data_IF_318423944758
#
_entry.id   IF_318423944758
#
_cell.length_a   1.000
_cell.length_b   1.000
_cell.length_c   1.000
_cell.angle_alpha   90.00
_cell.angle_beta   90.00
_cell.angle_gamma   90.00
#
_symmetry.space_group_name_H-M   'P 1'
#
loop_
_entity.id
_entity.type
_entity.pdbx_description
1 polymer ?
#
# COMPACT_ATOMS: atom_id res chain seq x y z
N UNK A 1 -16.99 18.86 9.88
CA UNK A 1 -16.17 17.67 9.89
C UNK A 1 -16.55 16.97 8.45
N UNK A 2 -15.12 16.62 7.90
CA UNK A 2 -15.05 16.25 6.70
C UNK A 2 -14.88 14.56 7.09
N UNK A 3 -16.25 13.84 6.39
CA UNK A 3 -15.98 12.26 6.58
C UNK A 3 -14.89 12.10 5.65
N UNK A 4 -13.60 11.60 6.29
CA UNK A 4 -12.72 10.84 5.00
C UNK A 4 -13.54 9.19 4.87
N UNK A 5 -13.69 8.91 3.66
CA UNK A 5 -13.85 7.81 3.13
C UNK A 5 -12.78 6.90 3.51
N UNK A 6 -12.62 6.29 4.45
CA UNK A 6 -11.95 4.98 4.27
C UNK A 6 -11.46 3.76 3.39
N UNK A 7 -12.46 3.96 2.49
CA UNK A 7 -12.52 2.77 1.33
C UNK A 7 -12.07 3.57 -0.30
N UNK A 8 -11.70 4.70 0.02
CA UNK A 8 -11.07 5.24 -1.13
C UNK A 8 -9.30 5.25 -0.69
N UNK A 9 -8.68 5.23 -1.51
CA UNK A 9 -7.22 5.09 -2.16
C UNK A 9 -7.09 6.18 -1.65
N UNK A 10 -7.30 7.40 -1.61
CA UNK A 10 -6.87 8.62 -1.85
C UNK A 10 -6.78 8.97 -0.32
N UNK A 11 -7.16 8.36 0.33
CA UNK A 11 -7.18 8.73 1.80
C UNK A 11 -5.53 7.59 2.39
N UNK A 12 -5.00 7.43 2.02
CA UNK A 12 -3.87 6.67 2.26
C UNK A 12 -2.42 7.17 1.40
N UNK A 13 -1.28 7.18 2.36
CA UNK A 13 0.36 6.90 1.83
C UNK A 13 -0.06 5.79 0.72
N UNK A 14 1.11 5.78 -0.03
CA UNK A 14 1.54 5.39 -1.10
C UNK A 14 2.16 3.93 -0.31
N UNK A 15 3.03 4.18 0.84
CA UNK A 15 3.74 3.32 1.69
C UNK A 15 2.56 2.46 2.51
N UNK A 16 0.97 2.75 2.76
CA UNK A 16 0.57 2.03 3.55
C UNK A 16 -0.67 1.02 2.70
N UNK A 17 -0.75 1.65 1.41
CA UNK A 17 -1.06 0.88 0.00
C UNK A 17 -0.23 -0.19 -0.24
N UNK A 18 0.63 -0.01 -0.29
CA UNK A 18 1.95 -1.38 -0.57
C UNK A 18 2.20 -2.11 0.46
N UNK A 19 2.01 -1.88 1.88
CA UNK A 19 2.32 -2.45 2.40
C UNK A 19 0.61 -3.53 2.74
N UNK A 20 -0.27 -3.16 2.56
CA UNK A 20 -1.83 -3.83 2.49
C UNK A 20 -1.48 -4.81 1.01
N UNK A 21 -0.55 -4.26 0.00
CA UNK A 21 -0.67 -5.13 -1.68
C UNK A 21 0.28 -6.37 -1.19
N UNK A 22 1.40 -5.74 -0.59
CA UNK A 22 2.06 -6.91 0.01
C UNK A 22 1.97 -8.10 0.56
N UNK A 23 1.01 -7.82 1.50
CA UNK A 23 0.30 -8.94 2.73
C UNK A 23 -0.66 -9.61 1.82
N UNK A 24 -1.08 -8.72 1.13
CA UNK A 24 -2.09 -10.05 0.11
C UNK A 24 -1.32 -10.83 -0.73
N UNK A 25 -0.23 -10.35 -1.34
CA UNK A 25 0.91 -10.66 -2.11
C UNK A 25 1.24 -12.41 -1.34
N UNK A 26 2.11 -11.50 -0.43
CA UNK A 26 2.98 -12.68 0.45
C UNK A 26 1.90 -14.14 1.05
N UNK A 27 0.77 -13.44 1.20
CA UNK A 27 -0.62 -14.41 1.51
C UNK A 27 -1.03 -15.81 0.64
N UNK A 28 -0.47 -15.69 -0.71
CA UNK A 28 -0.89 -16.26 -1.84
C UNK A 28 -2.11 -16.14 -2.00
N UNK A 29 -3.03 -15.18 -1.87
CA UNK A 29 -4.08 -15.05 -1.99
C UNK A 29 -4.74 -15.21 -3.42
N UNK A 30 -5.71 -16.23 -3.95
CA UNK A 30 -5.65 -16.29 -5.18
C UNK A 30 -6.94 -15.35 -5.56
N UNK A 31 -8.02 -15.04 -4.49
CA UNK A 31 -8.55 -14.17 -4.15
C UNK A 31 -9.10 -13.41 -2.93
N UNK A 32 -9.22 -12.01 -3.36
CA UNK A 32 -9.77 -11.58 -1.70
C UNK A 32 -10.79 -11.26 -1.56
N UNK A 33 -11.21 -11.81 -0.66
CA UNK A 33 -12.96 -11.71 0.73
C UNK A 33 -12.71 -11.59 1.63
N UNK A 34 -14.30 -11.64 1.96
CA UNK A 34 -14.40 -11.51 3.51
C UNK A 34 -13.31 -12.09 4.75
N UNK A 35 -13.38 -13.60 4.14
CA UNK A 35 -12.73 -14.36 4.93
C UNK A 35 -11.07 -13.72 5.83
N UNK A 36 -10.36 -13.78 3.85
CA UNK A 36 -9.10 -13.44 4.50
C UNK A 36 -8.99 -11.85 4.60
N UNK A 37 -9.64 -11.37 3.97
CA UNK A 37 -9.69 -9.85 4.83
C UNK A 37 -9.37 -9.40 5.81
N UNK A 38 -10.73 -9.74 6.35
CA UNK A 38 -10.15 -10.07 7.95
C UNK A 38 -9.44 -10.96 8.35
N UNK A 39 -8.91 -11.67 7.66
CA UNK A 39 -7.58 -11.76 8.21
C UNK A 39 -6.31 -11.21 8.30
N UNK A 40 -6.15 -10.38 7.01
CA UNK A 40 -5.53 -9.39 6.99
C UNK A 40 -5.48 -7.64 8.01
N UNK A 41 -6.85 -7.84 8.37
CA UNK A 41 -6.96 -6.60 9.09
C UNK A 41 -6.41 -6.58 10.44
N UNK A 42 -6.25 -8.19 10.88
CA UNK A 42 -5.84 -8.61 12.21
C UNK A 42 -4.19 -7.91 11.80
N UNK A 43 -3.55 -8.54 11.10
CA UNK A 43 -2.20 -8.98 10.74
C UNK A 43 -1.89 -6.98 10.48
N UNK A 44 -2.55 -5.92 9.86
CA UNK A 44 -2.16 -4.71 9.43
C UNK A 44 -2.26 -4.01 10.74
N UNK A 45 -3.54 -4.11 11.93
CA UNK A 45 -3.79 -3.83 12.92
C UNK A 45 -2.52 -3.80 14.12
N UNK A 46 -1.90 -4.72 13.94
CA UNK A 46 -0.72 -5.15 14.82
C UNK A 46 0.77 -4.67 13.92
N UNK A 47 0.63 -4.40 12.75
CA UNK A 47 1.91 -4.71 12.34
C UNK A 47 2.67 -3.24 12.71
N UNK A 48 3.99 -3.52 13.02
CA UNK A 48 4.67 -2.37 13.39
C UNK A 48 4.73 -0.74 13.04
N UNK A 49 4.93 -1.11 10.96
CA UNK A 49 4.86 0.00 10.68
C UNK A 49 4.01 0.88 10.77
N UNK A 50 2.66 0.86 11.31
CA UNK A 50 1.32 1.09 11.29
C UNK A 50 1.37 1.83 12.71
N UNK A 51 2.16 0.84 13.82
CA UNK A 51 2.21 1.44 14.96
C UNK A 51 2.92 2.49 15.67
N UNK A 52 3.84 2.59 14.66
CA UNK A 52 4.95 3.80 14.77
C UNK A 52 3.74 5.40 15.23
N UNK A 53 2.57 5.60 14.02
CA UNK A 53 2.43 6.29 13.98
C UNK A 53 0.37 6.04 14.12
N UNK A 54 0.42 5.72 14.98
CA UNK A 54 -1.26 4.93 15.56
C UNK A 54 -1.25 4.12 16.56
N UNK A 55 -2.53 3.51 17.24
CA UNK A 55 -2.21 2.26 18.35
C UNK A 55 -3.47 1.37 17.72
N UNK A 56 -3.14 -0.02 17.64
CA UNK A 56 -4.31 -0.88 17.48
C UNK A 56 -5.65 -0.62 17.86
N UNK A 57 -6.01 0.25 18.97
CA UNK A 57 -7.42 0.78 19.36
C UNK A 57 -7.73 1.51 18.11
N UNK A 58 -6.72 2.35 17.67
CA UNK A 58 -7.24 3.61 16.90
C UNK A 58 -7.53 3.50 15.53
N UNK A 59 -6.82 2.04 15.38
CA UNK A 59 -6.23 1.38 13.79
C UNK A 59 -8.07 0.69 14.00
N UNK A 60 -8.33 0.14 15.36
CA UNK A 60 -9.38 -1.19 15.11
C UNK A 60 -10.82 -0.53 15.09
N UNK A 61 -10.86 0.83 15.34
CA UNK A 61 -12.22 1.66 14.88
C UNK A 61 -12.54 1.57 14.01
N UNK A 62 -11.87 1.52 12.87
CA UNK A 62 -11.96 2.01 11.07
C UNK A 62 -11.66 0.56 10.09
N UNK A 63 -10.27 0.19 10.31
CA UNK A 63 -10.04 -1.14 10.09
C UNK A 63 -10.19 -2.32 10.22
N UNK A 64 -11.20 -2.27 8.92
CA UNK A 64 -11.85 -3.69 8.98
C UNK A 64 -11.78 -4.47 7.84
N UNK A 65 -11.78 -5.86 7.88
CA UNK A 65 -11.60 -6.85 6.92
C UNK A 65 -12.73 -6.31 5.26
N UNK A 66 -13.62 -5.94 5.88
CA UNK A 66 -14.89 -5.06 4.92
C UNK A 66 -14.27 -3.73 4.14
N UNK A 67 -13.58 -2.69 4.70
CA UNK A 67 -12.82 -2.15 4.33
C UNK A 67 -11.72 -2.17 3.24
N UNK A 68 -10.94 -3.40 4.11
CA UNK A 68 -9.66 -3.89 2.66
C UNK A 68 -9.86 -4.77 1.93
N UNK A 69 -11.14 -5.24 1.80
CA UNK A 69 -11.88 -5.01 0.72
C UNK A 69 -12.16 -4.22 0.13
N UNK A 70 -12.92 -3.48 0.47
CA UNK A 70 -12.99 -1.93 -0.64
C UNK A 70 -12.46 -1.64 -0.85
N UNK A 71 -11.47 -1.36 -0.12
CA UNK A 71 -10.12 -0.42 -0.84
C UNK A 71 -9.76 -0.90 -1.30
N UNK A 72 -9.13 -2.06 -1.60
CA UNK A 72 -8.37 -2.95 -2.86
C UNK A 72 -9.10 -3.16 -3.82
N UNK A 73 -10.20 -3.42 -4.07
CA UNK A 73 -11.30 -3.48 -4.74
C UNK A 73 -10.89 -1.80 -5.74
N UNK A 74 -11.44 -1.21 -5.15
CA UNK A 74 -11.14 0.52 -5.45
C UNK A 74 -10.43 0.80 -6.14
N UNK A 75 -8.67 -0.15 -5.27
CA UNK A 75 -7.65 0.91 -5.64
C UNK A 75 -7.44 -0.32 -7.24
N UNK A 76 -7.42 -1.42 -7.16
CA UNK A 76 -7.95 -1.89 -8.29
C UNK A 76 -8.47 -0.81 -9.63
N UNK A 77 -9.59 -0.76 -9.33
CA UNK A 77 -10.98 0.27 -10.32
C UNK A 77 -9.86 1.44 -10.71
N UNK A 78 -9.37 2.07 -9.64
CA UNK A 78 -8.47 3.33 -10.07
C UNK A 78 -7.21 3.39 -11.21
N UNK A 79 -6.91 1.92 -10.90
CA UNK A 79 -5.60 1.92 -11.71
C UNK A 79 -5.84 1.28 -12.82
N UNK A 80 -7.19 0.59 -12.89
CA UNK A 80 -7.83 0.11 -14.52
C UNK A 80 -6.95 -1.13 -14.32
N UNK A 81 -7.08 -1.89 -13.27
CA UNK A 81 -5.75 -3.41 -13.37
C UNK A 81 -7.62 -4.22 -13.39
N UNK A 82 -7.68 -4.60 -14.35
CA UNK A 82 -8.54 -5.88 -14.01
C UNK A 82 -8.39 -7.31 -13.34
N UNK A 83 -9.12 -7.51 -12.49
CA UNK A 83 -8.89 -9.26 -12.17
C UNK A 83 -9.39 -9.59 -13.28
N UNK A 84 -9.09 -10.58 -14.01
CA UNK A 84 -8.89 -11.59 -14.94
C UNK A 84 -8.56 -13.14 -14.18
N UNK A 85 -9.98 -13.25 -13.79
CA UNK A 85 -10.07 -14.74 -13.73
C UNK A 85 -10.15 -15.62 -14.76
N UNK A 86 -9.78 -15.41 -15.72
CA UNK A 86 -9.78 -16.31 -17.10
C UNK A 86 -8.47 -17.32 -16.87
N UNK A 87 -7.10 -16.86 -16.23
CA UNK A 87 -6.27 -17.76 -16.21
C UNK A 87 -5.51 -18.50 -14.92
N UNK A 88 -6.48 -18.98 -14.81
CA UNK A 88 -6.48 -20.44 -13.67
C UNK A 88 -5.94 -21.27 -14.83
N UNK A 89 -4.85 -21.11 -14.84
CA UNK A 89 -4.01 -22.09 -15.98
C UNK A 89 -3.92 -23.69 -15.30
N UNK A 90 -4.96 -24.43 -15.81
CA UNK A 90 -4.78 -25.70 -15.56
C UNK A 90 -3.68 -26.28 -15.92
N UNK A 91 -2.16 -26.06 -15.83
CA UNK A 91 -1.35 -26.32 -16.45
C UNK A 91 -0.17 -25.78 -15.98
N UNK A 92 -0.38 -25.05 -14.56
CA UNK A 92 0.38 -24.73 -13.33
C UNK A 92 1.33 -26.25 -12.93
N UNK A 93 2.54 -26.29 -12.93
CA UNK A 93 3.03 -27.44 -12.43
C UNK A 93 3.01 -27.36 -11.05
N UNK A 94 2.32 -28.69 -10.36
CA UNK A 94 2.12 -29.28 -8.90
C UNK A 94 3.53 -28.59 -8.24
N UNK A 95 2.87 -27.37 -7.81
CA UNK A 95 3.92 -26.60 -6.81
C UNK A 95 4.50 -25.17 -7.03
N UNK A 96 4.05 -24.51 -8.43
CA UNK A 96 3.99 -23.23 -8.54
C UNK A 96 2.99 -22.52 -7.72
N UNK A 97 2.99 -21.76 -6.86
CA UNK A 97 2.46 -20.89 -6.28
C UNK A 97 2.24 -19.20 -6.39
N UNK A 98 1.64 -19.17 -8.18
CA UNK A 98 1.47 -18.51 -9.62
C UNK A 98 0.22 -17.35 -8.68
N UNK A 99 1.15 -16.29 -8.30
CA UNK A 99 0.26 -15.14 -7.46
C UNK A 99 -0.69 -14.48 -8.67
N UNK A 100 -2.07 -14.32 -8.26
CA UNK A 100 -2.74 -13.41 -9.57
C UNK A 100 -2.10 -12.45 -9.63
N UNK A 101 -2.26 -12.39 -11.46
CA UNK A 101 -1.74 -11.20 -12.12
C UNK A 101 -1.74 -9.73 -11.91
N UNK A 102 -3.34 -9.30 -11.26
CA UNK A 102 -3.73 -8.54 -10.99
C UNK A 102 -2.93 -7.88 -9.76
N UNK A 103 -2.66 -8.97 -8.70
CA UNK A 103 -2.36 -8.49 -7.40
C UNK A 103 -0.40 -8.18 -7.53
N UNK A 104 0.28 -8.83 -8.42
CA UNK A 104 1.35 -8.54 -8.62
C UNK A 104 1.20 -7.33 -9.52
N UNK A 105 0.55 -7.24 -10.03
CA UNK A 105 0.36 -5.36 -11.56
C UNK A 105 -0.07 -4.63 -9.94
N UNK A 106 -0.51 -4.30 -8.78
CA UNK A 106 -1.12 -3.32 -8.81
C UNK A 106 0.48 -3.61 -7.36
N UNK A 107 1.12 -4.34 -7.13
CA UNK A 107 2.60 -4.53 -6.02
C UNK A 107 3.30 -3.30 -6.94
N UNK A 108 3.78 -3.79 -7.80
CA UNK A 108 4.44 -3.42 -9.02
C UNK A 108 4.36 -1.82 -9.46
N UNK A 109 3.17 -1.31 -9.44
CA UNK A 109 2.80 -0.18 -9.98
C UNK A 109 2.95 0.59 -8.12
N UNK A 110 2.51 0.18 -7.42
CA UNK A 110 2.93 1.04 -6.26
C UNK A 110 3.63 0.86 -5.76
N UNK A 111 5.12 -0.05 -5.96
CA UNK A 111 6.64 0.12 -5.61
C UNK A 111 7.28 1.07 -6.43
N UNK A 112 6.87 1.26 -7.69
CA UNK A 112 7.09 2.05 -8.89
C UNK A 112 7.25 3.60 -8.55
N UNK A 113 5.84 3.81 -7.79
CA UNK A 113 5.32 5.26 -7.21
C UNK A 113 5.89 5.36 -6.07
N UNK A 114 6.15 4.37 -5.33
CA UNK A 114 7.41 4.93 -4.31
C UNK A 114 8.62 5.22 -4.26
N UNK A 115 9.10 4.62 -5.41
CA UNK A 115 10.35 5.05 -5.75
C UNK A 115 10.27 6.25 -6.50
N UNK A 116 10.03 6.78 -7.00
CA UNK A 116 9.38 8.23 -7.77
C UNK A 116 9.31 9.41 -6.23
N UNK A 117 8.51 8.93 -5.33
CA UNK A 117 8.26 9.75 -4.30
C UNK A 117 9.67 9.73 -3.74
N UNK A 118 10.67 8.63 -3.45
CA UNK A 118 11.44 8.40 -2.26
C UNK A 118 12.52 9.36 -3.53
N UNK A 119 12.79 9.58 -4.88
CA UNK A 119 13.69 10.10 -5.68
C UNK A 119 13.46 11.81 -5.40
N UNK A 120 12.06 11.86 -5.74
CA UNK A 120 11.47 13.65 -5.41
C UNK A 120 12.05 13.94 -3.53
N UNK A 121 11.98 13.13 -3.15
CA UNK A 121 12.30 13.70 -1.96
C UNK A 121 13.46 13.72 -1.63
N UNK A 122 14.34 12.61 -2.07
CA UNK A 122 15.78 12.84 -1.81
C UNK A 122 16.38 14.49 -2.74
N UNK A 123 15.60 14.52 -4.28
CA UNK A 123 16.01 15.73 -4.92
C UNK A 123 16.00 17.02 -3.77
N UNK A 124 14.69 17.07 -3.66
CA UNK A 124 14.18 18.21 -3.08
C UNK A 124 15.07 18.32 -1.62
N UNK A 125 15.20 17.16 -0.61
CA UNK A 125 16.55 17.75 0.53
C UNK A 125 17.57 17.83 -0.27
N UNK A 126 18.21 17.69 -0.63
CA UNK A 126 19.23 18.72 -1.67
C UNK A 126 19.37 19.56 -1.71
N UNK A 127 18.13 20.14 -2.38
CA UNK A 127 17.57 21.52 -2.85
C UNK A 127 17.72 22.57 -1.10
N UNK A 128 17.14 22.23 -0.42
CA UNK A 128 16.90 22.41 0.72
C UNK A 128 17.91 22.67 1.86
N UNK A 129 18.71 21.47 1.64
CA UNK A 129 20.29 21.76 2.59
C UNK A 129 20.99 22.46 1.86
N UNK A 130 21.22 22.35 0.28
CA UNK A 130 22.04 24.08 -0.13
C UNK A 130 21.86 25.09 0.44
N UNK A 131 20.27 25.09 0.04
CA UNK A 131 20.10 26.75 0.57
C UNK A 131 20.08 26.93 2.23
N UNK A 132 20.06 26.02 3.50
CA UNK A 132 20.29 26.02 4.75
C UNK A 132 21.79 26.29 4.89
N UNK A 133 22.91 25.58 3.95
CA UNK A 133 24.08 25.35 3.63
C UNK A 133 24.43 26.99 3.44
N UNK A 134 23.63 27.71 2.42
CA UNK A 134 24.32 28.97 2.42
C UNK A 134 24.08 30.21 2.94
N UNK A 135 22.69 29.87 3.70
CA UNK A 135 22.49 30.96 4.85
C UNK A 135 23.18 30.73 5.94
N UNK A 136 23.45 29.60 6.72
CA UNK A 136 24.94 29.51 7.58
C UNK A 136 25.43 30.25 7.03
N UNK A 137 26.27 30.00 6.13
CA UNK A 137 28.01 30.81 5.58
C UNK A 137 27.68 32.16 5.34
N UNK A 138 26.07 32.52 5.36
CA UNK A 138 25.79 34.13 5.23
C UNK A 138 26.02 34.30 6.91
N UNK A 139 25.48 33.52 7.79
CA UNK A 139 25.74 33.94 9.30
C UNK A 139 27.02 34.28 9.85
N UNK A 140 27.72 33.47 9.46
CA UNK A 140 29.36 33.22 9.99
C UNK A 140 30.47 34.45 9.21
N UNK A 141 30.28 34.58 8.28
CA UNK A 141 30.69 36.39 8.22
C UNK A 141 30.27 37.80 8.75
#
# INVERSE_FOLDING_TARGET
MVLIDKTDPDAYTTDFLLLMCQLIYDNGFQDLNKRNANSLAKTLKTHPFLLQNSTEEELSQWLSGEVILKLFNNLLMRENIEKDVTTIKKNAPHGSHTHPGYVTAICDLLYARRLEEIEASIDNNKVQFSEQLAKLKSLSN
#
